data_IF_572676716332
#
_entry.id   IF_572676716332
#
_cell.length_a   1.000
_cell.length_b   1.000
_cell.length_c   1.000
_cell.angle_alpha   90.00
_cell.angle_beta   90.00
_cell.angle_gamma   90.00
#
_symmetry.space_group_name_H-M   'P 1'
#
loop_
_entity.id
_entity.type
_entity.pdbx_description
1 polymer ?
#
# COMPACT_ATOMS: atom_id res chain seq x y z
N UNK A 1 5.98 -6.81 10.62
CA UNK A 1 5.32 -5.99 10.67
C UNK A 1 4.79 -5.79 9.30
N UNK A 2 3.70 -4.57 9.10
CA UNK A 2 2.89 -4.83 8.22
C UNK A 2 2.50 -3.16 7.24
N UNK A 3 1.24 -3.26 6.36
CA UNK A 3 1.44 -2.19 5.88
C UNK A 3 -0.73 -2.77 6.34
N UNK A 4 -1.37 -1.65 6.13
CA UNK A 4 -2.73 -1.47 6.24
C UNK A 4 -2.82 -0.58 5.08
N UNK A 5 -4.01 -1.19 4.07
CA UNK A 5 -4.54 -0.17 3.18
C UNK A 5 -5.67 -0.07 2.83
N UNK A 6 -6.63 1.20 2.73
CA UNK A 6 -7.93 1.25 2.01
C UNK A 6 -7.63 2.25 1.02
N UNK A 7 -9.07 1.71 0.30
CA UNK A 7 -9.02 2.35 -1.29
C UNK A 7 -10.36 3.57 -1.00
N UNK A 8 -10.41 4.31 -1.53
CA UNK A 8 -11.65 4.76 -1.84
C UNK A 8 -12.68 4.66 -3.03
N UNK A 9 -13.66 4.19 -2.73
CA UNK A 9 -15.06 3.41 -3.45
C UNK A 9 -15.44 4.83 -4.63
N UNK A 10 -15.24 5.81 -4.35
CA UNK A 10 -15.60 6.76 -5.53
C UNK A 10 -14.71 7.09 -6.20
N UNK A 11 -13.38 7.24 -5.73
CA UNK A 11 -12.52 7.51 -6.75
C UNK A 11 -12.29 6.09 -7.81
N UNK A 12 -12.34 4.86 -6.87
CA UNK A 12 -11.93 3.80 -7.79
C UNK A 12 -12.96 3.87 -8.97
N UNK A 13 -14.10 4.02 -8.50
CA UNK A 13 -15.38 4.20 -9.94
C UNK A 13 -15.59 4.81 -10.91
N UNK A 14 -14.85 6.47 -10.50
CA UNK A 14 -14.72 7.17 -10.94
C UNK A 14 -13.80 6.81 -12.36
N UNK A 15 -12.44 6.37 -11.91
CA UNK A 15 -11.64 5.87 -13.10
C UNK A 15 -11.98 4.35 -13.58
N UNK A 16 -12.84 4.04 -13.68
CA UNK A 16 -13.66 3.03 -14.40
C UNK A 16 -13.27 1.68 -13.88
N UNK A 17 -12.50 1.24 -12.58
CA UNK A 17 -11.89 0.39 -11.98
C UNK A 17 -13.17 -0.53 -10.83
N UNK A 18 -13.10 -1.46 -10.08
CA UNK A 18 -13.72 -1.94 -9.32
C UNK A 18 -12.83 -2.03 -7.77
N UNK A 19 -13.17 -2.01 -6.80
CA UNK A 19 -12.78 -1.96 -5.89
C UNK A 19 -11.67 -3.45 -5.30
N UNK A 20 -12.31 -4.57 -6.57
CA UNK A 20 -11.77 -6.02 -6.49
C UNK A 20 -10.51 -5.92 -6.88
N UNK A 21 -10.54 -5.43 -8.20
CA UNK A 21 -9.54 -5.10 -8.75
C UNK A 21 -8.37 -4.49 -8.63
N UNK A 22 -8.63 -3.76 -7.79
CA UNK A 22 -7.39 -2.64 -7.25
C UNK A 22 -6.76 -3.48 -6.14
N UNK A 23 -7.51 -4.05 -5.27
CA UNK A 23 -7.38 -4.94 -4.31
C UNK A 23 -6.12 -5.92 -4.98
N UNK A 24 -7.02 -6.96 -6.07
CA UNK A 24 -6.50 -7.84 -6.61
C UNK A 24 -5.42 -7.26 -7.08
N UNK A 25 -4.72 -6.28 -8.31
CA UNK A 25 -4.16 -5.86 -8.26
C UNK A 25 -2.70 -5.63 -7.04
N UNK A 26 -2.74 -4.68 -5.87
CA UNK A 26 -2.20 -4.82 -4.87
C UNK A 26 -1.81 -6.43 -4.62
N UNK A 27 -2.51 -6.46 -3.84
CA UNK A 27 -1.98 -8.39 -3.67
C UNK A 27 -1.35 -8.78 -4.26
N UNK A 28 -1.38 -9.17 -5.73
CA UNK A 28 -0.54 -9.36 -6.42
C UNK A 28 0.92 -8.71 -6.59
N UNK A 29 0.89 -7.42 -6.62
CA UNK A 29 2.68 -6.78 -6.06
C UNK A 29 3.28 -7.31 -4.86
N UNK A 30 2.14 -7.56 -3.61
CA UNK A 30 3.15 -8.50 -2.99
C UNK A 30 3.31 -9.71 -3.15
N UNK A 31 2.24 -10.25 -3.20
CA UNK A 31 2.59 -11.88 -3.53
C UNK A 31 3.36 -12.34 -4.44
N UNK A 32 4.09 -11.23 -5.34
CA UNK A 32 4.99 -11.59 -6.26
C UNK A 32 6.49 -11.24 -5.98
N UNK A 33 6.46 -10.96 -4.65
CA UNK A 33 7.90 -11.21 -3.72
C UNK A 33 7.42 -11.88 -2.28
N UNK A 34 6.61 -12.69 -2.36
CA UNK A 34 6.10 -13.93 -1.55
C UNK A 34 5.95 -13.41 -0.37
N UNK A 35 5.36 -12.00 -0.46
CA UNK A 35 4.18 -11.75 0.63
C UNK A 35 2.89 -12.02 0.63
N UNK A 36 2.25 -12.13 1.95
CA UNK A 36 0.97 -12.32 2.57
C UNK A 36 0.35 -11.30 2.52
N UNK A 37 -0.86 -10.88 1.71
CA UNK A 37 -1.91 -10.64 2.23
C UNK A 37 -3.11 -10.75 2.54
N UNK A 38 -4.05 -10.40 3.61
CA UNK A 38 -5.50 -10.50 4.03
C UNK A 38 -6.18 -9.18 4.11
N UNK A 39 -7.16 -9.58 3.44
CA UNK A 39 -8.67 -8.69 3.09
C UNK A 39 -9.73 -9.03 4.50
N UNK A 40 -9.21 -7.92 5.37
CA UNK A 40 -10.13 -7.51 6.41
C UNK A 40 -11.22 -6.61 6.44
N UNK A 41 -12.63 -6.85 6.24
CA UNK A 41 -13.45 -5.38 5.86
C UNK A 41 -12.98 -4.81 4.84
N UNK A 42 -12.77 -3.36 4.99
CA UNK A 42 -12.59 -2.44 4.02
C UNK A 42 -10.74 -2.45 3.78
N UNK A 43 -10.41 -2.82 5.10
CA UNK A 43 -8.77 -2.91 4.85
C UNK A 43 -8.41 -4.11 4.65
N UNK A 44 -7.30 -3.95 3.36
CA UNK A 44 -6.20 -4.66 2.97
C UNK A 44 -4.78 -4.58 3.69
N UNK A 45 -4.47 -5.87 4.62
CA UNK A 45 -3.62 -5.45 4.95
C UNK A 45 -2.51 -7.03 4.31
N UNK A 46 -0.96 -6.19 4.13
CA UNK A 46 -0.03 -7.31 4.11
C UNK A 46 1.28 -6.94 4.77
N UNK A 47 1.54 -8.45 5.25
CA UNK A 47 2.55 -8.10 6.46
C UNK A 47 3.71 -9.32 5.91
N UNK A 48 5.24 -9.16 6.40
CA UNK A 48 6.09 -9.74 6.46
C UNK A 48 5.86 -11.09 7.04
N UNK A 49 7.08 -12.34 6.71
CA UNK A 49 6.94 -13.47 7.27
C UNK A 49 7.74 -13.66 8.62
N UNK A 50 8.52 -12.73 8.86
CA UNK A 50 9.33 -12.63 9.54
C UNK A 50 10.67 -12.95 9.08
N UNK A 51 11.43 -13.01 7.97
CA UNK A 51 12.77 -12.93 7.62
C UNK A 51 12.53 -11.37 7.12
N UNK A 52 14.40 -11.45 7.50
CA UNK A 52 14.95 -10.11 6.68
C UNK A 52 14.82 -9.85 5.74
N UNK A 53 14.27 -10.54 4.75
CA UNK A 53 14.53 -10.56 3.24
C UNK A 53 13.34 -9.87 2.62
N UNK A 54 12.05 -10.31 3.89
CA UNK A 54 10.62 -10.02 3.31
C UNK A 54 10.59 -8.27 3.95
N UNK A 55 11.31 -7.74 5.10
CA UNK A 55 11.27 -6.85 5.15
C UNK A 55 11.80 -5.65 3.67
N UNK A 56 12.70 -6.23 2.69
CA UNK A 56 13.20 -5.27 2.69
C UNK A 56 12.01 -5.43 1.28
N UNK A 57 12.11 -6.91 0.79
CA UNK A 57 10.61 -6.98 -0.12
C UNK A 57 9.28 -6.03 0.14
N UNK A 58 9.06 -5.90 1.19
CA UNK A 58 7.51 -5.70 1.41
C UNK A 58 7.75 -3.73 1.39
N UNK A 59 9.34 -3.27 1.78
CA UNK A 59 9.25 -1.96 1.49
C UNK A 59 9.36 -1.36 0.27
N UNK A 60 10.36 -2.64 -1.01
CA UNK A 60 10.10 -2.05 -2.56
C UNK A 60 8.80 -1.97 -2.66
N UNK A 61 8.00 -2.76 -2.36
CA UNK A 61 6.59 -3.39 -3.02
C UNK A 61 6.07 -1.85 -2.68
N UNK A 62 5.96 -1.10 -1.53
CA UNK A 62 5.24 -0.24 -0.79
C UNK A 62 5.36 0.99 -1.50
N UNK A 63 7.01 1.08 -1.92
CA UNK A 63 7.57 2.15 -2.36
C UNK A 63 7.87 2.29 -3.71
N UNK A 64 7.59 1.25 -4.93
CA UNK A 64 6.96 1.05 -6.24
C UNK A 64 5.40 1.27 -5.95
N UNK A 65 4.53 0.94 -5.36
CA UNK A 65 2.88 1.54 -5.38
C UNK A 65 3.28 3.21 -5.07
N UNK A 66 3.53 3.52 -4.13
CA UNK A 66 3.81 5.26 -3.88
C UNK A 66 4.37 5.98 -5.01
N UNK A 67 5.13 5.27 -5.53
CA UNK A 67 5.34 5.96 -7.07
C UNK A 67 4.46 6.29 -8.34
N UNK A 68 3.51 5.04 -8.36
CA UNK A 68 2.68 4.72 -9.40
C UNK A 68 1.48 6.78 -9.25
N UNK A 69 1.06 6.41 -10.23
CA UNK A 69 -0.26 8.13 -10.25
C UNK A 69 -1.34 7.27 -9.45
N UNK A 70 -1.81 6.10 -10.01
CA UNK A 70 -2.83 5.62 -9.63
C UNK A 70 -3.03 5.50 -7.75
N UNK A 71 -1.76 4.97 -7.46
CA UNK A 71 -1.98 4.11 -5.75
C UNK A 71 -2.46 5.25 -5.28
N UNK A 72 -1.70 6.84 -5.07
CA UNK A 72 -2.05 7.22 -3.98
C UNK A 72 -3.42 8.10 -4.25
N UNK A 73 -3.33 8.38 -5.40
CA UNK A 73 -5.00 8.90 -5.70
C UNK A 73 -6.62 7.80 -5.19
N UNK A 74 -6.07 6.74 -5.68
CA UNK A 74 -7.43 5.84 -5.36
C UNK A 74 -7.57 5.16 -3.71
N UNK A 75 -5.79 5.35 -3.11
CA UNK A 75 -5.95 4.63 -1.56
C UNK A 75 -6.43 6.09 -1.01
N UNK A 76 -7.28 5.32 0.17
CA UNK A 76 -7.06 6.34 1.22
C UNK A 76 -6.54 6.50 2.49
N UNK A 77 -6.17 5.64 2.92
CA UNK A 77 -4.98 5.28 3.53
C UNK A 77 -3.93 4.16 3.42
N UNK A 78 -2.99 4.39 3.68
CA UNK A 78 -1.63 3.19 3.73
C UNK A 78 -0.76 4.07 5.35
N UNK A 79 -0.81 2.70 6.30
CA UNK A 79 0.00 3.07 7.10
C UNK A 79 0.65 2.11 7.71
N UNK A 80 1.85 1.89 7.53
CA UNK A 80 2.96 0.71 8.23
C UNK A 80 2.62 0.94 9.84
N UNK A 81 2.82 -0.12 9.95
CA UNK A 81 2.73 -0.91 11.32
C UNK A 81 3.83 -1.70 11.95
N UNK A 82 5.08 -0.85 13.25
CA UNK A 82 6.39 -1.83 13.46
C UNK A 82 5.94 -2.86 14.14
N UNK A 83 6.86 -3.73 14.41
CA UNK A 83 6.49 -4.66 15.65
C UNK A 83 6.38 -4.10 16.59
N UNK A 84 7.42 -2.90 17.25
CA UNK A 84 6.91 -2.07 18.59
C UNK A 84 5.74 -1.36 18.74
N UNK A 85 5.07 -1.22 17.77
CA UNK A 85 4.19 -0.72 17.72
C UNK A 85 3.54 0.79 17.34
N UNK A 86 4.91 1.45 16.57
CA UNK A 86 4.72 2.19 15.81
C UNK A 86 3.72 2.38 14.39
N UNK A 87 3.51 3.68 14.34
CA UNK A 87 2.93 3.94 12.90
C UNK A 87 2.88 4.81 12.10
N UNK A 88 3.25 4.40 10.99
CA UNK A 88 3.70 6.05 10.31
C UNK A 88 2.79 6.05 9.06
N UNK A 89 2.78 7.14 8.60
CA UNK A 89 1.44 7.50 7.35
C UNK A 89 2.01 7.46 6.29
N UNK A 90 2.08 6.34 5.38
CA UNK A 90 2.70 6.40 4.36
C UNK A 90 2.23 7.30 3.09
N UNK A 91 1.09 7.74 2.56
CA UNK A 91 0.47 8.63 2.45
C UNK A 91 0.49 10.11 2.25
N UNK A 92 0.72 10.59 3.58
CA UNK A 92 1.41 11.97 3.73
C UNK A 92 2.84 11.66 3.50
N UNK A 93 3.43 11.00 3.41
CA UNK A 93 5.06 11.20 3.05
C UNK A 93 4.99 11.50 1.37
N UNK A 94 4.54 10.11 0.83
CA UNK A 94 4.22 10.38 -0.71
C UNK A 94 4.03 11.22 -1.11
N UNK A 95 2.82 12.09 -0.67
CA UNK A 95 2.54 13.62 -0.87
C UNK A 95 3.53 14.85 -0.73
N UNK A 96 4.58 14.14 0.23
CA UNK A 96 5.67 15.51 0.59
C UNK A 96 7.00 15.38 -0.54
N UNK A 97 7.24 13.70 -0.84
CA UNK A 97 7.91 13.83 -2.09
C UNK A 97 7.26 13.96 -3.59
N UNK A 98 6.30 14.22 -4.00
CA UNK A 98 5.77 14.64 -4.66
C UNK A 98 5.70 16.00 -4.88
N UNK A 99 5.32 16.41 -4.05
CA UNK A 99 5.69 18.04 -3.29
C UNK A 99 7.00 19.04 -4.00
N UNK A 100 8.15 18.00 -3.40
CA UNK A 100 9.16 17.89 -3.48
C UNK A 100 9.94 18.14 -4.73
N UNK A 101 9.03 17.21 -5.67
CA UNK A 101 9.68 16.99 -7.54
C UNK A 101 9.07 18.34 -7.95
N UNK A 102 8.03 18.93 -7.83
CA UNK A 102 7.49 20.17 -8.05
C UNK A 102 8.30 21.30 -8.43
N UNK A 103 8.67 21.38 -7.04
CA UNK A 103 9.91 22.85 -6.89
C UNK A 103 11.17 22.22 -7.67
#
# INVERSE_FOLDING_TARGET
>A
MRVDMTFDQQKVEQQGYTLAAVRQTVQKNFAAHGLHCVQNGPVLSCADCGSADDFADLWEVIMALLRTEWFPDLASSCVWQDNNGAQEDLLAQAGKLQGWKVT
#
